data_IF_901714442854
#
_entry.id   IF_901714442854
#
_cell.length_a   1.000
_cell.length_b   1.000
_cell.length_c   1.000
_cell.angle_alpha   90.00
_cell.angle_beta   90.00
_cell.angle_gamma   90.00
#
_symmetry.space_group_name_H-M   'P 1'
#
loop_
_entity.id
_entity.type
_entity.pdbx_description
1 polymer ?
#
# COMPACT_ATOMS: atom_id res chain seq x y z
N UNK A 1 -15.04 0.08 10.46
CA UNK A 1 -13.82 0.30 11.52
C UNK A 1 -12.76 1.28 11.24
N UNK A 2 -12.61 2.31 11.64
CA UNK A 2 -11.56 3.44 11.27
C UNK A 2 -10.19 2.70 12.62
N UNK A 3 -9.02 3.08 11.44
CA UNK A 3 -7.57 2.43 12.21
C UNK A 3 -7.84 3.71 13.67
N UNK A 4 -7.00 3.28 14.96
CA UNK A 4 -7.15 4.12 15.94
C UNK A 4 -5.77 4.29 16.40
N UNK A 5 -4.71 5.42 16.33
CA UNK A 5 -3.73 5.60 17.01
C UNK A 5 -4.03 6.77 18.47
N UNK A 6 -3.05 6.39 19.45
CA UNK A 6 -2.89 6.62 20.37
C UNK A 6 -1.16 6.44 20.77
N UNK A 7 -0.91 8.46 20.55
CA UNK A 7 0.66 8.71 20.57
C UNK A 7 0.53 9.65 21.58
N UNK A 8 1.63 9.77 22.33
CA UNK A 8 1.94 10.24 23.46
C UNK A 8 3.26 11.44 22.49
N UNK A 9 2.66 13.06 22.19
CA UNK A 9 3.64 13.80 21.89
C UNK A 9 3.47 14.87 23.13
N UNK A 10 4.60 15.64 23.31
CA UNK A 10 5.15 16.74 24.18
C UNK A 10 4.48 16.04 25.16
N UNK A 11 4.21 14.81 26.23
CA UNK A 11 3.93 14.84 27.23
C UNK A 11 2.20 14.76 27.19
N UNK A 12 1.86 15.47 26.12
CA UNK A 12 0.31 15.07 26.30
C UNK A 12 0.08 13.53 25.00
N UNK A 13 -1.30 12.76 25.60
CA UNK A 13 -1.95 12.07 25.10
C UNK A 13 -2.32 12.79 23.72
N UNK A 14 -2.15 12.20 22.74
CA UNK A 14 -3.21 12.07 21.63
C UNK A 14 -4.21 11.13 21.00
N UNK A 15 -5.07 11.15 20.71
CA UNK A 15 -5.97 9.96 19.70
C UNK A 15 -6.17 10.67 18.50
N UNK A 16 -5.40 9.66 17.51
CA UNK A 16 -5.79 9.89 15.92
C UNK A 16 -6.55 8.89 15.19
N UNK A 17 -7.59 9.11 14.53
CA UNK A 17 -8.62 8.34 13.85
C UNK A 17 -9.13 8.22 12.68
N UNK A 18 -8.72 7.68 11.76
CA UNK A 18 -8.99 7.43 10.18
C UNK A 18 -10.47 6.89 10.15
N UNK A 19 -11.07 7.60 9.99
CA UNK A 19 -12.93 7.32 9.26
C UNK A 19 -13.01 8.04 7.55
N UNK A 20 -12.89 7.00 6.95
CA UNK A 20 -13.28 6.90 5.52
C UNK A 20 -12.30 7.73 4.84
N UNK A 21 -12.68 9.41 4.68
CA UNK A 21 -12.00 10.58 3.89
C UNK A 21 -12.20 11.68 4.80
N UNK A 22 -11.79 10.82 6.07
CA UNK A 22 -11.72 12.20 7.40
C UNK A 22 -10.59 11.30 8.12
N UNK A 23 -10.43 12.65 9.03
CA UNK A 23 -9.18 12.33 10.35
C UNK A 23 -9.81 12.79 11.05
N UNK A 24 -9.95 12.19 12.37
CA UNK A 24 -10.22 12.78 13.83
C UNK A 24 -8.61 13.23 14.73
N UNK A 25 -8.61 13.82 15.46
CA UNK A 25 -7.44 14.21 15.93
C UNK A 25 -7.75 14.95 17.11
N UNK A 26 -8.07 14.24 18.29
CA UNK A 26 -8.44 14.49 19.73
C UNK A 26 -9.99 14.94 19.86
N UNK A 27 -11.03 14.38 18.77
CA UNK A 27 -11.87 14.59 18.80
C UNK A 27 -12.58 15.50 17.54
N UNK A 28 -11.26 16.42 16.97
CA UNK A 28 -11.42 17.24 16.06
C UNK A 28 -11.81 16.52 14.73
N UNK A 29 -12.97 16.34 14.36
CA UNK A 29 -13.36 15.76 12.79
C UNK A 29 -12.44 17.22 11.53
N UNK A 30 -11.68 16.73 10.42
CA UNK A 30 -10.84 17.07 10.03
C UNK A 30 -10.77 16.47 8.17
N UNK A 31 -11.71 17.32 7.22
CA UNK A 31 -11.19 16.23 5.80
C UNK A 31 -9.73 16.01 5.52
N UNK A 32 -9.76 14.81 5.07
CA UNK A 32 -8.04 13.96 5.23
C UNK A 32 -7.61 14.90 3.69
N UNK A 33 -8.08 15.46 2.57
CA UNK A 33 -7.81 16.15 1.48
C UNK A 33 -6.98 17.25 1.88
N UNK A 34 -7.74 18.21 2.88
CA UNK A 34 -6.93 19.50 3.21
C UNK A 34 -5.99 19.22 4.05
N UNK A 35 -4.91 18.27 3.97
CA UNK A 35 -4.14 17.62 4.74
C UNK A 35 -2.59 17.27 3.68
N UNK A 36 -3.05 17.40 2.30
CA UNK A 36 -2.71 15.79 1.64
C UNK A 36 -0.86 16.72 0.86
N UNK A 37 -0.42 16.14 1.25
CA UNK A 37 1.27 16.16 0.97
C UNK A 37 1.88 15.86 -0.35
N UNK A 38 1.56 14.61 -0.58
CA UNK A 38 2.13 13.66 -1.74
C UNK A 38 0.68 12.44 -2.88
N UNK A 39 0.30 12.80 -3.43
CA UNK A 39 -0.50 11.46 -4.00
C UNK A 39 0.08 11.09 -5.58
N UNK A 40 0.65 9.51 -4.69
CA UNK A 40 0.60 8.97 -5.64
C UNK A 40 -0.05 7.35 -6.13
N UNK A 41 -0.18 6.62 -7.43
CA UNK A 41 -1.31 5.59 -8.05
C UNK A 41 -1.56 4.96 -6.48
N UNK A 42 -0.80 4.60 -5.58
CA UNK A 42 -0.90 3.33 -4.55
C UNK A 42 -0.76 3.86 -3.17
N UNK A 43 -0.46 5.35 -3.16
CA UNK A 43 -0.40 5.42 -1.81
C UNK A 43 -0.54 7.01 -2.09
N UNK A 44 -1.36 7.84 -0.70
CA UNK A 44 -1.21 9.00 -0.29
C UNK A 44 -0.40 9.56 0.68
N UNK A 45 -0.33 10.55 0.40
CA UNK A 45 0.31 11.30 2.53
C UNK A 45 0.26 12.70 2.92
N UNK A 46 -0.49 12.23 4.06
CA UNK A 46 -0.98 13.55 4.88
C UNK A 46 -0.24 13.37 5.64
N UNK A 47 -0.13 15.34 5.80
CA UNK A 47 0.41 15.92 6.84
C UNK A 47 -0.45 16.68 8.18
N UNK A 48 -0.48 15.84 9.20
CA UNK A 48 -1.70 15.84 10.13
C UNK A 48 -0.80 16.89 11.52
N UNK A 49 -1.37 18.29 11.79
CA UNK A 49 -0.58 18.78 13.08
C UNK A 49 -0.95 18.07 14.17
N UNK A 50 0.06 17.55 15.55
CA UNK A 50 -0.15 16.69 16.67
C UNK A 50 0.16 17.68 17.42
N UNK A 51 -0.28 17.79 18.12
CA UNK A 51 0.75 19.04 19.52
C UNK A 51 1.67 20.26 18.38
N UNK A 52 2.67 19.99 19.23
CA UNK A 52 3.89 21.02 18.27
C UNK A 52 4.55 19.92 17.12
N UNK A 53 4.39 18.81 16.85
CA UNK A 53 4.74 18.02 15.91
C UNK A 53 3.61 17.58 14.57
N UNK A 54 4.50 17.46 13.28
CA UNK A 54 3.47 16.84 12.09
C UNK A 54 3.56 15.50 12.04
N UNK A 55 2.79 14.73 12.56
CA UNK A 55 2.45 13.21 11.56
C UNK A 55 1.68 13.17 10.55
N UNK A 56 2.84 12.44 10.10
CA UNK A 56 2.46 11.86 8.52
C UNK A 56 1.84 10.63 8.30
N UNK A 57 0.31 10.46 8.00
CA UNK A 57 -0.70 9.59 7.97
C UNK A 57 -0.24 9.36 6.29
N UNK A 58 0.07 7.89 6.28
CA UNK A 58 0.56 7.42 5.29
C UNK A 58 -0.60 6.54 4.53
N UNK A 59 -1.62 6.39 3.85
CA UNK A 59 -2.71 5.63 3.05
C UNK A 59 -2.16 4.92 2.19
N UNK A 60 -1.79 3.45 1.72
CA UNK A 60 -1.37 2.76 1.08
C UNK A 60 -2.94 1.93 0.40
N UNK A 61 -2.80 1.49 -0.65
CA UNK A 61 -4.12 0.85 -1.18
C UNK A 61 -3.42 -0.31 -1.30
N UNK A 62 -2.30 -0.92 -1.43
CA UNK A 62 -1.73 -2.30 -2.26
C UNK A 62 -0.77 -2.60 -0.98
N UNK A 63 -0.16 -1.83 -0.35
CA UNK A 63 0.66 -2.99 0.09
C UNK A 63 1.23 -2.01 1.67
N UNK A 64 1.48 -2.41 2.72
CA UNK A 64 1.49 -1.63 4.26
C UNK A 64 0.38 -0.85 4.81
N UNK A 65 -0.86 -0.88 4.23
CA UNK A 65 -1.91 -0.34 4.87
C UNK A 65 -1.84 0.83 5.20
N UNK A 66 -2.44 1.62 6.27
CA UNK A 66 -2.48 2.74 6.53
C UNK A 66 -1.80 2.64 7.78
N UNK A 67 -0.45 3.46 8.07
CA UNK A 67 0.51 4.02 8.78
C UNK A 67 0.23 5.14 9.17
N UNK A 68 0.75 5.26 10.78
CA UNK A 68 1.14 6.99 11.28
C UNK A 68 2.88 6.82 11.63
N UNK A 69 3.11 8.45 10.90
CA UNK A 69 4.60 7.96 11.23
C UNK A 69 5.06 9.73 12.01
N UNK A 70 5.06 9.61 13.01
CA UNK A 70 5.84 10.74 13.66
C UNK A 70 7.63 10.76 14.02
N UNK A 71 8.10 11.80 13.35
CA UNK A 71 9.53 12.17 13.40
C UNK A 71 10.21 10.91 12.87
N UNK A 72 9.55 10.57 11.88
CA UNK A 72 10.10 9.27 10.74
C UNK A 72 10.08 7.63 11.34
N UNK A 73 9.55 8.18 12.55
CA UNK A 73 9.25 6.13 12.98
C UNK A 73 7.59 6.24 13.06
N UNK A 74 7.27 5.18 12.37
CA UNK A 74 6.15 4.24 12.50
C UNK A 74 5.21 3.82 13.81
N UNK A 75 4.82 4.71 14.19
CA UNK A 75 3.52 5.12 15.49
C UNK A 75 3.33 3.18 16.23
N UNK A 76 2.68 2.36 15.40
CA UNK A 76 2.50 1.47 15.49
C UNK A 76 3.97 0.28 15.90
N UNK A 77 4.91 0.54 14.96
CA UNK A 77 5.78 -0.25 15.01
C UNK A 77 6.87 -0.06 16.01
N UNK A 78 7.24 1.37 16.23
CA UNK A 78 8.29 2.12 16.74
C UNK A 78 9.62 1.82 15.25
N UNK A 79 9.48 1.34 14.76
CA UNK A 79 10.67 1.17 13.58
C UNK A 79 10.59 2.53 12.93
N UNK A 80 11.83 2.85 12.24
CA UNK A 80 11.93 4.00 11.27
C UNK A 80 11.27 4.00 9.90
N UNK A 81 10.19 5.38 9.35
CA UNK A 81 9.65 4.37 8.69
C UNK A 81 10.34 4.66 7.26
N UNK A 82 10.42 3.70 6.39
CA UNK A 82 10.98 3.86 4.74
C UNK A 82 9.66 3.91 4.05
N UNK A 83 10.05 4.79 3.57
CA UNK A 83 9.03 5.27 1.85
C UNK A 83 8.78 3.96 1.37
N UNK A 84 7.31 3.07 0.82
CA UNK A 84 7.95 2.72 -0.44
C UNK A 84 7.89 3.48 -1.46
N UNK A 85 8.94 2.91 -2.29
CA UNK A 85 9.49 3.44 -3.74
C UNK A 85 9.36 2.42 -4.64
N UNK A 86 8.39 2.66 -5.65
CA UNK A 86 8.29 1.63 -6.54
C UNK A 86 8.90 2.15 -7.91
N UNK A 87 10.24 1.32 -8.76
CA UNK A 87 10.64 1.49 -9.08
C UNK A 87 10.12 1.47 -10.92
N UNK A 88 10.52 2.48 -11.61
CA UNK A 88 9.68 2.56 -12.99
C UNK A 88 9.41 1.19 -13.62
N UNK A 89 10.61 0.17 -13.83
CA UNK A 89 10.53 -0.84 -14.05
C UNK A 89 9.20 -1.79 -13.96
N UNK A 90 8.72 -1.48 -12.51
CA UNK A 90 7.72 -2.85 -11.61
C UNK A 90 6.10 -2.22 -12.56
N UNK A 91 6.42 -0.88 -13.13
CA UNK A 91 4.96 -1.01 -13.59
C UNK A 91 4.86 -1.56 -15.14
N UNK A 92 5.29 -2.38 -15.83
CA UNK A 92 5.40 -3.12 -16.68
C UNK A 92 4.65 -4.02 -16.53
N UNK A 93 5.32 -4.70 -15.35
CA UNK A 93 4.76 -5.73 -14.81
C UNK A 93 3.43 -5.91 -14.13
N UNK A 94 3.53 -4.67 -13.72
CA UNK A 94 1.98 -4.38 -13.40
C UNK A 94 0.32 -4.15 -14.45
N UNK A 95 1.46 -3.88 -15.16
CA UNK A 95 0.35 -3.05 -16.79
C UNK A 95 0.01 -4.81 -17.70
N UNK A 96 1.59 -6.09 -17.31
CA UNK A 96 1.35 -7.35 -17.83
C UNK A 96 0.70 -8.22 -16.68
N UNK A 97 0.12 -7.70 -15.27
CA UNK A 97 -1.25 -8.32 -14.68
C UNK A 97 -2.53 -7.93 -14.92
N UNK A 98 -2.78 -6.59 -15.65
CA UNK A 98 -3.76 -5.99 -15.84
C UNK A 98 -4.35 -6.63 -17.09
N UNK A 99 -3.20 -7.17 -18.04
CA UNK A 99 -4.26 -8.39 -19.06
C UNK A 99 -4.50 -9.10 -18.28
N UNK A 100 -4.71 -9.77 -17.15
CA UNK A 100 -5.64 -10.75 -16.66
C UNK A 100 -7.47 -10.12 -16.35
N UNK A 101 -7.03 -9.18 -16.14
CA UNK A 101 -8.84 -8.30 -16.09
C UNK A 101 -9.54 -8.99 -16.95
N UNK A 102 -8.87 -9.48 -18.27
CA UNK A 102 -9.97 -9.67 -19.17
C UNK A 102 -10.65 -10.98 -19.49
N UNK A 103 -9.91 -11.71 -18.53
CA UNK A 103 -9.75 -13.37 -18.14
C UNK A 103 -11.82 -13.24 -17.00
N UNK A 104 -12.45 -12.05 -16.85
CA UNK A 104 -13.37 -12.26 -16.12
C UNK A 104 -12.47 -11.86 -14.87
N UNK A 105 -14.23 -12.13 -13.69
CA UNK A 105 -13.35 -12.05 -12.32
C UNK A 105 -12.02 -13.03 -11.85
N UNK A 106 -12.36 -14.31 -11.94
CA UNK A 106 -11.09 -15.00 -11.92
C UNK A 106 -9.85 -14.17 -12.38
N UNK A 107 -9.46 -13.65 -13.41
CA UNK A 107 -8.23 -12.89 -13.89
C UNK A 107 -8.48 -11.94 -13.13
N UNK A 108 -9.27 -10.88 -12.62
CA UNK A 108 -9.38 -9.83 -12.08
C UNK A 108 -8.91 -9.88 -10.68
N UNK A 109 -9.13 -10.71 -10.21
CA UNK A 109 -8.50 -11.23 -8.41
C UNK A 109 -7.09 -11.96 -8.78
N UNK A 110 -6.71 -12.74 -9.59
CA UNK A 110 -5.22 -13.08 -10.05
C UNK A 110 -4.66 -11.87 -10.24
N UNK A 111 -4.77 -11.03 -11.01
CA UNK A 111 -4.13 -10.15 -11.38
C UNK A 111 -4.04 -8.70 -10.32
N UNK A 112 -5.24 -8.39 -9.43
CA UNK A 112 -4.78 -8.04 -8.61
C UNK A 112 -3.89 -7.97 -7.39
N UNK A 113 -3.73 -9.83 -7.18
CA UNK A 113 -2.76 -10.49 -6.41
C UNK A 113 -1.06 -10.09 -6.95
N UNK A 114 -1.15 -10.41 -8.35
CA UNK A 114 0.05 -10.16 -9.11
C UNK A 114 0.51 -8.91 -9.30
N UNK A 115 -0.28 -7.64 -9.06
CA UNK A 115 0.43 -6.01 -8.98
C UNK A 115 0.57 -5.96 -7.46
N UNK A 116 -0.16 -6.79 -6.80
CA UNK A 116 0.41 -6.36 -5.06
C UNK A 116 1.94 -7.17 -5.00
N UNK A 117 1.79 -8.28 -4.98
CA UNK A 117 3.30 -8.99 -5.24
C UNK A 117 4.19 -8.21 -5.80
N UNK A 118 4.02 -7.88 -7.22
CA UNK A 118 4.75 -6.75 -7.91
C UNK A 118 5.17 -5.58 -6.79
N UNK A 119 4.43 -5.28 -6.46
CA UNK A 119 4.85 -3.95 -6.00
C UNK A 119 5.53 -4.27 -4.29
N UNK A 120 5.22 -5.42 -4.01
CA UNK A 120 6.15 -5.46 -2.71
C UNK A 120 7.45 -5.93 -3.11
N UNK A 121 7.83 -6.89 -4.12
CA UNK A 121 9.44 -7.77 -4.12
C UNK A 121 9.77 -6.26 -4.88
N UNK A 122 9.56 -5.50 -5.67
CA UNK A 122 10.20 -4.03 -6.28
C UNK A 122 10.51 -3.23 -5.44
N UNK A 123 9.62 -3.23 -4.16
CA UNK A 123 10.16 -1.66 -3.52
C UNK A 123 10.84 -2.45 -2.20
N UNK A 124 11.17 -3.89 -1.87
CA UNK A 124 12.09 -4.45 -1.24
C UNK A 124 13.65 -3.88 -1.49
N UNK A 125 14.10 -3.13 -0.86
CA UNK A 125 15.33 -2.76 -0.83
C UNK A 125 16.67 -3.54 -0.27
N UNK A 126 15.88 -4.40 -0.06
CA UNK A 126 16.89 -5.82 1.00
C UNK A 126 17.28 -6.51 0.20
N UNK A 127 16.62 -6.39 -1.60
CA UNK A 127 17.08 -7.76 -2.04
C UNK A 127 17.89 -6.65 -3.42
N UNK A 128 18.32 -7.72 -3.82
CA UNK A 128 19.30 -7.48 -5.39
C UNK A 128 18.60 -7.02 -6.38
N UNK A 129 18.83 -5.48 -7.16
CA UNK A 129 17.79 -5.40 -8.20
C UNK A 129 17.34 -6.69 -9.24
N UNK A 130 18.84 -7.61 -9.47
CA UNK A 130 18.52 -8.50 -10.32
C UNK A 130 17.44 -9.66 -10.19
N UNK A 131 17.37 -10.06 -8.44
CA UNK A 131 16.59 -11.04 -7.87
C UNK A 131 15.37 -10.50 -7.92
N UNK A 132 15.04 -8.95 -7.64
CA UNK A 132 13.81 -8.36 -7.66
C UNK A 132 13.29 -8.55 -8.85
N UNK A 133 13.95 -8.28 -9.95
CA UNK A 133 13.17 -8.67 -11.63
C UNK A 133 13.02 -10.34 -11.80
N UNK A 134 13.82 -10.81 -11.59
CA UNK A 134 13.64 -12.34 -11.57
C UNK A 134 12.33 -12.83 -10.79
N UNK A 135 12.26 -12.74 -9.51
CA UNK A 135 10.77 -12.92 -8.60
C UNK A 135 9.46 -12.33 -9.58
N UNK A 136 9.48 -10.99 -9.68
CA UNK A 136 8.68 -10.44 -10.73
C UNK A 136 7.86 -11.53 -11.71
N UNK A 137 8.96 -11.89 -12.53
CA UNK A 137 8.84 -12.38 -13.88
C UNK A 137 8.39 -13.68 -13.27
N UNK A 138 8.80 -14.31 -12.42
CA UNK A 138 8.18 -15.77 -11.79
C UNK A 138 6.83 -16.01 -10.91
N UNK A 139 6.54 -14.49 -10.52
CA UNK A 139 4.76 -13.91 -10.05
C UNK A 139 4.60 -13.75 -11.34
N UNK A 140 4.91 -13.66 -12.45
CA UNK A 140 3.73 -12.97 -13.49
C UNK A 140 3.30 -14.77 -13.86
N UNK A 141 4.66 -15.45 -14.48
CA UNK A 141 4.17 -16.21 -15.08
C UNK A 141 3.54 -17.20 -14.15
N UNK A 142 3.49 -17.48 -13.04
CA UNK A 142 2.52 -18.01 -12.21
C UNK A 142 0.85 -17.85 -12.11
N UNK A 143 0.77 -16.63 -11.92
CA UNK A 143 -0.56 -16.11 -12.10
C UNK A 143 -1.08 -16.13 -13.69
N UNK A 144 -0.37 -16.21 -14.68
CA UNK A 144 -1.07 -17.18 -15.74
C UNK A 144 -1.02 -18.42 -16.27
N UNK A 145 -0.46 -19.20 -15.42
CA UNK A 145 -0.27 -20.40 -15.44
C UNK A 145 -1.88 -20.73 -14.28
N UNK A 146 -1.58 -19.89 -13.27
CA UNK A 146 -2.66 -20.14 -12.31
C UNK A 146 -4.62 -19.87 -13.52
N UNK A 147 -4.65 -18.66 -14.00
CA UNK A 147 -5.60 -18.28 -14.88
C UNK A 147 -6.15 -19.12 -15.78
N UNK A 148 -5.11 -19.32 -16.86
CA UNK A 148 -5.38 -20.67 -17.66
C UNK A 148 -5.74 -21.85 -17.61
N UNK A 149 -4.72 -22.27 -15.99
CA UNK A 149 -4.89 -23.68 -15.85
C UNK A 149 -6.25 -23.57 -14.90
N UNK A 150 -6.83 -22.86 -14.38
CA UNK A 150 -7.80 -22.98 -13.51
C UNK A 150 -9.30 -22.89 -14.82
N UNK A 151 -8.80 -21.86 -15.66
CA UNK A 151 -10.23 -21.92 -16.59
C UNK A 151 -10.25 -23.20 -17.79
N UNK A 152 -8.93 -23.56 -18.12
CA UNK A 152 -8.59 -24.74 -18.68
C UNK A 152 -9.52 -25.75 -17.81
N UNK A 153 -9.52 -26.37 -16.51
CA UNK A 153 -10.03 -27.33 -15.73
C UNK A 153 -11.50 -26.77 -15.48
N UNK A 154 -11.71 -25.72 -15.80
CA UNK A 154 -13.27 -25.30 -15.91
C UNK A 154 -14.36 -25.72 -16.45
N UNK A 155 -13.01 -25.31 -18.59
CA UNK A 155 -14.12 -25.76 -19.57
C UNK A 155 -14.29 -26.89 -19.85
N UNK A 156 -13.48 -28.20 -18.46
CA UNK A 156 -14.02 -29.55 -18.85
C UNK A 156 -14.74 -30.21 -17.84
N UNK A 157 -15.57 -29.35 -17.43
CA UNK A 157 -16.67 -29.79 -16.57
C UNK A 157 -17.99 -29.57 -17.20
#
# INVERSE_FOLDING_TARGET
>A
MGKVWKVKVDEKNYEIKLKGSKVLVNHEEKKLKDFLVKREWFQAAYAIDVGTKKASLIVSSLIGGTKLVIDGKDCATGEAYVPVNIPKWAYIFMALHSINLINGLLGALIGIIGCSATVSISSNKKIHIAARVALDIVVLILTYVLVFGIGFALAQL
#
